data_IF_441963900594
#
_entry.id   IF_441963900594
#
_cell.length_a   1.000
_cell.length_b   1.000
_cell.length_c   1.000
_cell.angle_alpha   90.00
_cell.angle_beta   90.00
_cell.angle_gamma   90.00
#
_symmetry.space_group_name_H-M   'P 1'
#
loop_
_entity.id
_entity.type
_entity.pdbx_description
1 polymer ?
#
# COMPACT_ATOMS: atom_id res chain seq x y z
N UNK A 1 -6.56 -12.46 -4.28
CA UNK A 1 -6.80 -11.25 -4.51
C UNK A 1 -5.64 -9.98 -4.61
N UNK A 2 -5.20 -10.07 -2.89
CA UNK A 2 -3.97 -9.26 -3.12
C UNK A 2 -2.70 -9.90 -3.70
N UNK A 3 -2.54 -11.36 -3.52
CA UNK A 3 -1.28 -11.95 -4.06
C UNK A 3 -1.05 -11.54 -5.59
N UNK A 4 -2.99 -11.68 -6.20
CA UNK A 4 -2.59 -11.29 -8.08
C UNK A 4 -2.00 -10.01 -8.17
N UNK A 5 -2.77 -9.35 -7.60
CA UNK A 5 -2.04 -8.01 -7.53
C UNK A 5 -0.42 -7.46 -7.49
N UNK A 6 0.06 -8.00 -6.36
CA UNK A 6 1.14 -8.40 -6.10
C UNK A 6 2.34 -9.25 -6.71
N UNK A 7 1.87 -10.11 -7.91
CA UNK A 7 2.36 -10.75 -8.78
C UNK A 7 2.17 -9.81 -10.10
N UNK A 8 1.24 -9.22 -10.46
CA UNK A 8 1.11 -8.26 -11.63
C UNK A 8 2.24 -6.87 -11.45
N UNK A 9 2.47 -6.66 -10.05
CA UNK A 9 3.24 -5.41 -10.28
C UNK A 9 5.19 -5.46 -9.71
N UNK A 10 4.92 -7.24 -9.78
CA UNK A 10 6.08 -7.63 -9.37
C UNK A 10 7.50 -6.68 -10.32
N UNK A 11 8.88 -6.46 -9.72
CA UNK A 11 9.53 -5.81 -10.59
C UNK A 11 9.15 -4.63 -11.29
N UNK A 12 7.93 -4.08 -11.44
CA UNK A 12 7.80 -2.76 -11.90
C UNK A 12 8.02 -1.40 -11.33
N UNK A 13 8.28 -1.75 -10.00
CA UNK A 13 8.38 -0.35 -9.22
C UNK A 13 7.01 0.30 -8.98
N UNK A 14 5.80 0.04 -9.14
CA UNK A 14 4.28 0.80 -9.32
C UNK A 14 3.68 0.10 -8.01
N UNK A 15 3.04 0.44 -7.79
CA UNK A 15 1.61 0.33 -7.10
C UNK A 15 0.34 0.64 -7.47
N UNK A 16 -0.44 -0.30 -6.33
CA UNK A 16 -1.80 -0.27 -6.79
C UNK A 16 -2.87 0.43 -6.14
N UNK A 17 -4.08 1.57 -5.79
CA UNK A 17 -4.98 1.80 -5.00
C UNK A 17 -5.96 1.31 -5.16
N UNK A 18 -6.91 0.50 -3.58
CA UNK A 18 -7.92 0.48 -3.79
C UNK A 18 -9.38 0.99 -2.73
N UNK A 19 -10.08 0.95 -3.08
CA UNK A 19 -11.07 1.38 -3.05
C UNK A 19 -11.85 0.37 -1.80
N UNK A 20 -13.00 0.93 -0.95
CA UNK A 20 -13.84 -0.11 -0.15
C UNK A 20 -14.13 -0.95 -0.93
N UNK A 21 -14.47 -0.75 -2.15
CA UNK A 21 -15.12 -2.17 -2.96
C UNK A 21 -14.22 -2.91 -3.67
N UNK A 22 -12.80 -3.01 -3.30
CA UNK A 22 -12.11 -3.62 -3.90
C UNK A 22 -11.85 -3.52 -5.52
N UNK A 23 -12.05 -1.99 -5.75
CA UNK A 23 -11.72 -1.44 -7.05
C UNK A 23 -10.59 -0.74 -7.24
N UNK A 24 -9.73 -0.83 -7.74
CA UNK A 24 -8.73 -0.57 -8.78
C UNK A 24 -8.68 1.06 -8.47
N UNK A 25 -8.42 2.04 -7.63
CA UNK A 25 -8.44 3.61 -8.31
C UNK A 25 -7.55 3.93 -9.16
N UNK A 26 -5.97 3.14 -9.34
CA UNK A 26 -5.15 4.38 -9.63
C UNK A 26 -3.97 2.77 -9.57
N UNK A 27 -3.60 2.36 -10.85
CA UNK A 27 -2.56 1.44 -11.24
C UNK A 27 -1.46 2.42 -11.84
N UNK A 28 0.22 1.76 -12.29
CA UNK A 28 0.81 1.67 -12.95
C UNK A 28 1.57 2.90 -12.33
N UNK A 29 1.45 3.98 -11.26
CA UNK A 29 2.02 4.87 -11.19
C UNK A 29 4.08 4.46 -10.50
N UNK A 30 4.61 5.21 -10.38
CA UNK A 30 6.01 5.03 -9.75
C UNK A 30 5.96 4.83 -8.28
N UNK A 31 6.14 4.29 -7.57
CA UNK A 31 6.15 3.78 -6.15
C UNK A 31 6.96 5.10 -5.22
N UNK A 32 7.98 5.72 -6.10
CA UNK A 32 7.92 6.90 -5.71
C UNK A 32 6.69 7.98 -5.43
N UNK A 33 5.79 8.15 -6.33
CA UNK A 33 4.86 8.97 -6.18
C UNK A 33 4.15 8.31 -4.87
N UNK A 34 3.73 7.09 -4.76
CA UNK A 34 2.87 6.47 -3.74
C UNK A 34 2.69 7.28 -2.46
N UNK A 35 3.51 8.11 -1.87
CA UNK A 35 3.25 9.24 -1.00
C UNK A 35 1.86 10.47 -1.67
N UNK A 36 2.77 10.82 -2.52
CA UNK A 36 2.01 12.15 -3.06
C UNK A 36 1.03 11.72 -3.24
N UNK A 37 0.54 10.72 -3.91
CA UNK A 37 -0.45 10.48 -4.33
C UNK A 37 -1.82 9.85 -3.47
N UNK A 38 -0.72 8.80 -2.20
CA UNK A 38 -2.08 8.56 -1.33
C UNK A 38 -2.39 9.68 -0.71
N UNK A 39 -1.58 10.94 -0.72
CA UNK A 39 -1.92 12.51 0.04
C UNK A 39 -3.36 12.97 -0.92
N UNK A 40 -2.97 12.74 -1.82
CA UNK A 40 -3.83 13.59 -3.07
C UNK A 40 -5.10 12.85 -3.53
N UNK A 41 -5.06 11.37 -2.73
CA UNK A 41 -6.16 10.17 -3.14
C UNK A 41 -6.80 10.31 -2.16
N UNK A 42 -8.81 10.66 -1.67
CA UNK A 42 -9.24 10.26 -0.47
C UNK A 42 -10.24 8.42 -0.96
N UNK A 43 -10.56 8.19 -0.30
CA UNK A 43 -11.63 7.11 -0.23
C UNK A 43 -10.73 5.61 -0.71
N UNK A 44 -9.31 5.67 -0.39
CA UNK A 44 -8.05 4.63 -0.29
C UNK A 44 -8.56 3.64 0.56
N UNK A 45 -8.75 2.26 0.96
CA UNK A 45 -9.45 1.37 1.67
C UNK A 45 -8.04 0.74 1.88
N UNK A 46 -7.15 -0.07 1.03
CA UNK A 46 -6.05 -0.49 1.17
C UNK A 46 -5.17 0.12 -0.26
N UNK A 47 -3.78 -0.10 0.18
CA UNK A 47 -2.75 0.18 -0.52
C UNK A 47 -1.67 -0.91 -1.09
N UNK A 48 -1.31 -1.34 -2.43
CA UNK A 48 -0.35 -2.74 -2.61
C UNK A 48 1.02 -1.60 -3.39
N UNK A 49 1.68 -2.68 -3.10
CA UNK A 49 3.11 -1.51 -4.00
C UNK A 49 4.59 -2.67 -3.62
N UNK A 50 5.22 -2.50 -4.85
CA UNK A 50 6.27 -3.21 -5.06
C UNK A 50 7.55 -2.80 -4.28
N UNK A 51 7.93 -2.47 -2.73
CA UNK A 51 8.58 -1.77 -2.06
C UNK A 51 8.57 -2.51 -0.25
N UNK A 52 9.57 -1.46 0.08
CA UNK A 52 9.58 -1.29 1.25
C UNK A 52 8.56 -0.72 2.26
N UNK A 53 8.07 -1.50 3.03
CA UNK A 53 6.65 -0.69 4.07
C UNK A 53 7.94 -0.01 4.97
N UNK A 54 7.38 0.90 5.29
CA UNK A 54 8.53 2.19 5.88
C UNK A 54 7.35 2.73 6.80
N UNK A 55 8.11 3.47 8.22
CA UNK A 55 7.13 3.97 8.98
C UNK A 55 6.41 5.11 8.00
N UNK A 56 7.16 6.51 7.48
CA UNK A 56 6.47 7.43 6.93
C UNK A 56 5.35 6.92 5.95
N UNK A 57 5.38 6.24 5.33
CA UNK A 57 4.02 5.68 4.64
C UNK A 57 2.96 5.06 5.83
N UNK A 58 3.10 4.23 6.42
CA UNK A 58 2.63 3.85 7.73
C UNK A 58 1.85 5.34 8.29
N UNK A 59 2.39 6.74 8.71
CA UNK A 59 2.02 7.54 9.16
C UNK A 59 0.99 8.07 8.01
N UNK A 60 1.12 7.88 6.90
CA UNK A 60 0.31 8.94 5.39
C UNK A 60 -0.78 8.07 5.37
N UNK A 61 -0.75 6.77 5.62
CA UNK A 61 -1.81 5.67 5.38
C UNK A 61 -2.82 5.74 6.49
N UNK A 62 -2.46 6.33 7.55
CA UNK A 62 -2.72 6.42 9.19
C UNK A 62 -3.89 7.84 9.04
N UNK A 63 -3.12 8.48 8.24
CA UNK A 63 -4.22 9.80 8.32
C UNK A 63 -4.77 9.82 6.48
N UNK A 64 -4.80 8.71 5.89
CA UNK A 64 -5.77 8.84 4.64
C UNK A 64 -6.38 8.19 5.17
N UNK A 65 -6.57 7.42 6.46
CA UNK A 65 -7.72 6.45 6.78
C UNK A 65 -7.93 5.02 5.67
N UNK A 66 -6.45 4.94 5.36
CA UNK A 66 -5.92 3.49 4.90
C UNK A 66 -6.23 2.29 6.02
N UNK A 67 -6.45 1.27 5.85
CA UNK A 67 -6.66 0.21 6.82
C UNK A 67 -6.06 -0.93 6.14
N UNK A 68 -5.30 -0.93 5.09
CA UNK A 68 -4.73 -1.88 4.87
C UNK A 68 -3.53 -1.72 3.69
N UNK A 69 -2.22 -2.46 4.14
CA UNK A 69 -1.11 -2.00 3.07
C UNK A 69 -0.28 -3.26 2.58
N UNK A 70 -0.02 -3.51 1.72
CA UNK A 70 0.62 -5.03 1.57
C UNK A 70 1.81 -4.07 0.46
N UNK A 71 2.99 -4.64 1.13
CA UNK A 71 4.21 -4.52 0.22
C UNK A 71 5.18 -5.56 0.22
N UNK A 72 6.35 -5.29 -0.30
CA UNK A 72 6.95 -6.77 -0.64
C UNK A 72 7.79 -7.26 1.20
N UNK A 73 8.38 -6.18 1.49
CA UNK A 73 9.04 -6.24 3.09
C UNK A 73 8.68 -5.30 4.21
N UNK A 74 8.62 -5.45 5.54
CA UNK A 74 8.47 -4.18 5.87
C UNK A 74 9.85 -4.01 6.61
N UNK A 75 9.92 -3.03 6.79
CA UNK A 75 11.58 -2.31 7.51
C UNK A 75 11.28 -2.55 9.42
N UNK A 76 12.03 -2.66 9.71
CA UNK A 76 12.03 -2.90 11.19
C UNK A 76 12.90 -1.60 11.52
N UNK A 77 12.27 -0.91 13.04
CA UNK A 77 11.12 -0.57 13.72
C UNK A 77 9.83 -0.87 13.02
N UNK A 78 9.06 -0.90 13.27
CA UNK A 78 7.64 -0.15 12.57
C UNK A 78 6.93 -0.32 13.61
N UNK A 79 6.16 0.63 14.03
CA UNK A 79 4.91 1.19 14.80
C UNK A 79 3.69 1.42 13.96
N UNK A 80 3.21 -0.10 13.97
CA UNK A 80 1.68 -0.27 13.29
C UNK A 80 0.33 -0.12 13.60
N UNK A 81 -0.14 0.86 14.03
CA UNK A 81 -1.48 1.56 14.57
C UNK A 81 -2.70 0.30 14.39
N UNK A 82 -3.59 0.41 15.49
CA UNK A 82 -4.47 -0.70 15.54
C UNK A 82 -5.31 -0.82 14.26
N UNK A 83 -5.75 -0.06 13.95
CA UNK A 83 -6.65 0.39 12.84
C UNK A 83 -5.97 0.31 11.39
N UNK A 84 -4.51 -0.17 11.18
CA UNK A 84 -4.21 -0.69 9.72
C UNK A 84 -3.38 -1.83 9.97
N UNK A 85 -3.74 -2.90 8.96
CA UNK A 85 -3.70 -3.74 8.67
C UNK A 85 -2.27 -3.72 7.89
N UNK A 86 -0.88 -4.40 8.47
CA UNK A 86 0.19 -4.30 7.54
C UNK A 86 0.65 -5.87 7.18
N UNK A 87 0.78 -6.20 5.74
CA UNK A 87 1.21 -7.33 5.18
C UNK A 87 2.07 -7.29 4.21
N UNK A 88 3.16 -8.45 4.02
CA UNK A 88 4.12 -8.54 3.31
C UNK A 88 3.32 -9.64 1.91
N UNK A 89 4.41 -9.44 0.90
CA UNK A 89 4.19 -10.41 -0.26
C UNK A 89 4.41 -11.98 0.66
N UNK A 90 5.12 -11.82 1.08
CA UNK A 90 5.12 -13.59 1.83
C UNK A 90 3.50 -13.89 2.41
N UNK A 91 2.86 -13.04 3.03
CA UNK A 91 1.35 -13.21 4.14
C UNK A 91 0.71 -12.88 3.49
N UNK A 92 0.19 -12.93 1.39
CA UNK A 92 -0.69 -12.69 1.09
C UNK A 92 -0.42 -13.53 -0.82
#
# INVERSE_FOLDING_TARGET
>A
MYSQIMNEINKSFTFVLLDKNSKKMRTDVPVHDLVATLKNTSNVDAVIFDGIITQRLIDVANQQNVKTIVGVKKSTPLKIPHTIKVLTKEEV
#
